data_IF_689721346111
#
_entry.id   IF_689721346111
#
_cell.length_a   1.000
_cell.length_b   1.000
_cell.length_c   1.000
_cell.angle_alpha   90.00
_cell.angle_beta   90.00
_cell.angle_gamma   90.00
#
_symmetry.space_group_name_H-M   'P 1'
#
loop_
_entity.id
_entity.type
_entity.pdbx_description
1 polymer ?
#
# COMPACT_ATOMS: atom_id res chain seq x y z
N UNK A 1 -12.03 1.83 -25.97
CA UNK A 1 -10.73 1.47 -24.75
C UNK A 1 -10.00 2.27 -24.38
N UNK A 2 -8.98 2.82 -25.08
CA UNK A 2 -8.43 4.35 -24.27
C UNK A 2 -8.36 5.18 -23.25
N UNK A 3 -10.20 5.11 -23.56
CA UNK A 3 -11.05 5.84 -22.19
C UNK A 3 -11.04 5.34 -21.69
N UNK A 4 -11.64 4.15 -21.14
CA UNK A 4 -11.89 2.92 -19.95
C UNK A 4 -10.19 2.63 -19.10
N UNK A 5 -9.30 2.38 -20.32
CA UNK A 5 -8.22 2.46 -19.44
C UNK A 5 -7.33 4.01 -18.72
N UNK A 6 -7.41 4.99 -19.03
CA UNK A 6 -7.57 6.32 -18.69
C UNK A 6 -8.50 6.24 -17.65
N UNK A 7 -9.29 5.96 -17.56
CA UNK A 7 -11.14 6.19 -16.43
C UNK A 7 -9.92 5.22 -15.28
N UNK A 8 -9.47 3.81 -15.65
CA UNK A 8 -9.12 2.59 -14.85
C UNK A 8 -7.72 3.61 -13.92
N UNK A 9 -7.06 4.08 -14.59
CA UNK A 9 -5.64 4.93 -14.45
C UNK A 9 -6.17 5.84 -13.24
N UNK A 10 -7.22 6.67 -13.84
CA UNK A 10 -7.80 7.80 -12.65
C UNK A 10 -8.06 7.34 -11.53
N UNK A 11 -9.09 6.34 -11.75
CA UNK A 11 -9.30 5.42 -10.37
C UNK A 11 -8.45 5.09 -9.50
N UNK A 12 -7.08 4.05 -10.30
CA UNK A 12 -6.08 3.75 -9.22
C UNK A 12 -5.45 4.50 -8.27
N UNK A 13 -5.37 5.93 -9.19
CA UNK A 13 -4.55 7.27 -8.53
C UNK A 13 -5.36 7.57 -7.54
N UNK A 14 -6.85 7.75 -7.65
CA UNK A 14 -7.19 8.13 -6.26
C UNK A 14 -7.87 7.19 -4.85
N UNK A 15 -7.24 5.70 -5.43
CA UNK A 15 -7.42 4.53 -4.51
C UNK A 15 -5.89 5.03 -3.83
N UNK A 16 -5.07 4.95 -4.65
CA UNK A 16 -3.50 4.88 -3.89
C UNK A 16 -3.47 6.43 -3.04
N UNK A 17 -3.93 7.62 -3.45
CA UNK A 17 -3.82 8.63 -2.66
C UNK A 17 -4.56 8.38 -1.45
N UNK A 18 -5.74 7.70 -1.41
CA UNK A 18 -6.68 7.51 -0.31
C UNK A 18 -5.50 6.49 0.55
N UNK A 19 -5.06 5.45 0.12
CA UNK A 19 -3.95 4.44 1.12
C UNK A 19 -3.09 5.23 1.64
N UNK A 20 -2.39 6.13 0.80
CA UNK A 20 -1.40 6.72 1.36
C UNK A 20 -2.12 7.57 2.59
N UNK A 21 -3.41 8.34 2.49
CA UNK A 21 -3.75 8.95 3.25
C UNK A 21 -3.78 8.39 4.34
N UNK A 22 -4.62 7.16 4.33
CA UNK A 22 -5.09 6.34 5.56
C UNK A 22 -3.38 6.03 6.00
N UNK A 23 -3.01 5.49 5.47
CA UNK A 23 -1.34 5.39 6.08
C UNK A 23 -0.10 6.40 7.26
N UNK A 24 -0.66 7.69 6.39
CA UNK A 24 0.26 8.81 7.14
C UNK A 24 -0.31 8.77 8.97
N UNK A 25 -2.13 8.85 8.58
CA UNK A 25 -2.87 9.37 9.70
C UNK A 25 -2.94 7.97 10.42
N UNK A 26 -1.84 6.95 10.39
CA UNK A 26 -1.99 5.22 10.81
C UNK A 26 -3.03 4.63 11.10
N UNK A 27 -4.11 4.95 9.80
CA UNK A 27 -5.09 4.28 10.25
C UNK A 27 -5.19 2.64 9.65
N UNK A 28 -4.55 1.96 10.21
CA UNK A 28 -4.31 0.88 9.63
C UNK A 28 -5.26 -0.48 9.45
N UNK A 29 -6.60 -0.08 10.57
CA UNK A 29 -7.33 -1.03 10.08
C UNK A 29 -8.40 -0.39 8.60
N UNK A 30 -8.76 0.74 8.53
CA UNK A 30 -9.44 0.94 6.91
C UNK A 30 -8.37 0.66 6.26
N UNK A 31 -6.99 1.20 6.24
CA UNK A 31 -5.91 0.82 5.02
C UNK A 31 -6.14 -0.67 4.71
N UNK A 32 -6.41 -1.47 5.49
CA UNK A 32 -6.45 -3.03 5.33
C UNK A 32 -7.77 -3.46 4.83
N UNK A 33 -8.66 -2.79 4.50
CA UNK A 33 -9.73 -3.49 4.54
C UNK A 33 -9.87 -2.97 2.62
N UNK A 34 -9.41 -1.83 2.76
CA UNK A 34 -9.29 -0.97 0.86
C UNK A 34 -7.86 -1.38 -0.06
N UNK A 35 -6.78 -1.95 0.46
CA UNK A 35 -5.40 -1.87 0.37
C UNK A 35 -5.82 -3.07 -1.10
N UNK A 36 -6.71 -4.10 -0.31
CA UNK A 36 -6.97 -5.76 -1.40
C UNK A 36 -7.86 -5.05 -2.35
N UNK A 37 -8.64 -4.13 -2.34
CA UNK A 37 -9.38 -3.86 -3.62
C UNK A 37 -8.58 -3.07 -4.64
N UNK A 38 -7.51 -1.50 -3.81
CA UNK A 38 -6.67 -1.35 -4.60
C UNK A 38 -5.79 -2.80 -5.52
N UNK A 39 -4.90 -3.62 -4.83
CA UNK A 39 -4.32 -4.45 -5.28
C UNK A 39 -5.04 -5.34 -6.71
N UNK A 40 -6.53 -5.70 -6.62
CA UNK A 40 -7.01 -5.92 -7.77
C UNK A 40 -7.18 -5.21 -9.12
N UNK A 41 -7.63 -4.19 -8.63
CA UNK A 41 -7.44 -2.86 -9.45
C UNK A 41 -5.98 -2.58 -10.38
N UNK A 42 -4.81 -2.92 -9.63
CA UNK A 42 -3.59 -2.84 -10.00
C UNK A 42 -3.42 -4.26 -11.24
N UNK A 43 -3.62 -5.22 -10.75
CA UNK A 43 -3.73 -6.22 -11.20
C UNK A 43 -4.64 -6.42 -12.64
N UNK A 44 -5.79 -5.83 -12.55
CA UNK A 44 -6.79 -5.61 -13.51
C UNK A 44 -5.94 -4.32 -15.00
N UNK A 45 -4.94 -4.07 -14.11
CA UNK A 45 -4.58 -2.31 -15.16
C UNK A 45 -3.33 -3.83 -16.09
N UNK A 46 -2.95 -4.32 -15.35
CA UNK A 46 -1.89 -5.34 -16.57
C UNK A 46 -2.40 -6.33 -17.14
N UNK A 47 -3.75 -6.69 -17.49
CA UNK A 47 -4.45 -7.07 -18.30
C UNK A 47 -4.59 -6.26 -19.30
N UNK A 48 -4.54 -5.06 -19.58
CA UNK A 48 -5.16 -3.97 -20.49
C UNK A 48 -3.52 -4.05 -21.80
N UNK A 49 -3.79 -3.85 -22.88
CA UNK A 49 -2.88 -3.33 -23.75
C UNK A 49 -2.29 -1.66 -23.55
N UNK A 50 -1.29 -1.43 -23.13
CA UNK A 50 -1.12 -0.11 -22.69
C UNK A 50 -0.59 0.64 -24.11
N UNK A 51 -0.25 -0.13 -25.01
CA UNK A 51 0.83 0.33 -26.40
C UNK A 51 -0.48 1.53 -26.81
N UNK A 52 -1.55 1.46 -26.85
CA UNK A 52 -2.46 2.78 -27.40
C UNK A 52 -2.82 3.67 -26.63
N UNK A 53 -1.47 3.74 -25.12
CA UNK A 53 -2.24 4.74 -24.63
C UNK A 53 -1.79 6.26 -24.87
N UNK A 54 -2.87 7.46 -25.22
CA UNK A 54 -2.50 8.99 -25.15
C UNK A 54 -1.05 9.11 -24.04
N UNK A 55 -0.36 10.75 -24.67
CA UNK A 55 1.04 10.94 -23.89
C UNK A 55 0.08 11.52 -22.34
N UNK A 56 -0.82 11.96 -22.24
CA UNK A 56 -1.46 12.00 -21.07
C UNK A 56 -2.00 11.08 -20.21
N UNK A 57 -2.19 9.62 -20.68
CA UNK A 57 -2.63 8.90 -19.65
C UNK A 57 -1.33 7.69 -19.47
N UNK A 58 -0.45 8.17 -20.42
CA UNK A 58 0.95 7.33 -20.16
C UNK A 58 1.58 8.24 -19.13
N UNK A 59 1.24 9.61 -19.07
CA UNK A 59 1.99 10.41 -17.91
C UNK A 59 1.11 10.08 -16.41
N UNK A 60 -0.02 9.99 -16.74
CA UNK A 60 -0.65 9.36 -15.43
C UNK A 60 -0.24 7.75 -15.13
N UNK A 61 -0.05 6.76 -16.06
CA UNK A 61 0.25 5.84 -15.36
C UNK A 61 1.82 5.69 -14.85
N UNK A 62 2.81 6.57 -15.59
CA UNK A 62 4.03 6.95 -14.70
C UNK A 62 3.77 7.34 -13.13
N UNK A 63 3.16 8.57 -12.89
CA UNK A 63 2.38 8.95 -11.45
C UNK A 63 1.71 8.14 -10.63
N UNK A 64 0.97 6.86 -11.17
CA UNK A 64 0.38 5.73 -10.36
C UNK A 64 1.63 5.32 -9.92
N UNK A 65 2.77 4.51 -10.97
CA UNK A 65 4.00 3.51 -10.69
C UNK A 65 4.63 4.42 -9.59
N UNK A 66 4.85 5.56 -9.38
CA UNK A 66 5.72 6.26 -8.91
C UNK A 66 4.71 6.40 -7.06
N UNK A 67 3.11 6.31 -7.25
CA UNK A 67 2.67 6.93 -5.68
C UNK A 67 2.68 5.18 -5.33
N UNK A 68 2.38 4.23 -6.09
CA UNK A 68 2.82 2.79 -5.86
C UNK A 68 3.92 2.76 -5.07
N UNK A 69 4.94 2.73 -5.79
CA UNK A 69 6.39 2.64 -4.60
C UNK A 69 6.29 3.86 -3.62
N UNK A 70 5.94 4.41 -3.44
CA UNK A 70 5.41 4.91 -2.00
C UNK A 70 4.84 3.91 -1.20
N UNK A 71 3.66 3.92 -1.69
CA UNK A 71 2.77 3.05 -0.97
C UNK A 71 3.89 1.47 -0.48
N UNK A 72 4.63 1.06 -1.54
CA UNK A 72 5.16 -0.05 -1.06
C UNK A 72 6.38 0.25 -0.16
N UNK A 73 6.70 1.60 0.07
CA UNK A 73 7.78 2.22 1.37
C UNK A 73 7.46 2.14 2.48
N UNK A 74 6.02 2.69 2.28
CA UNK A 74 5.13 2.84 3.59
C UNK A 74 5.05 1.65 4.01
N UNK A 75 4.39 1.01 4.01
CA UNK A 75 3.98 -0.39 4.32
C UNK A 75 5.46 -0.70 4.43
N UNK A 76 5.94 -0.98 4.00
CA UNK A 76 7.93 -1.78 4.33
C UNK A 76 8.19 -1.24 5.79
N UNK A 77 8.23 -0.07 6.10
CA UNK A 77 8.89 0.97 6.79
C UNK A 77 7.59 0.17 8.47
N UNK A 78 6.01 0.30 8.12
CA UNK A 78 5.04 0.10 9.31
C UNK A 78 5.85 -1.71 9.83
N UNK A 79 6.18 -2.54 8.56
CA UNK A 79 6.17 -3.97 8.73
C UNK A 79 7.09 -4.05 9.83
N UNK A 80 8.94 -3.31 9.80
CA UNK A 80 10.06 -2.98 10.68
C UNK A 80 9.37 -2.03 11.92
N UNK A 81 8.59 -1.94 12.30
CA UNK A 81 7.90 -0.77 13.59
C UNK A 81 6.88 -1.71 13.76
N UNK A 82 6.36 -3.00 13.03
CA UNK A 82 5.91 -4.16 13.86
C UNK A 82 6.88 -5.18 14.45
N UNK A 83 7.66 -5.62 13.57
CA UNK A 83 8.56 -6.71 13.92
C UNK A 83 9.57 -6.07 15.19
N UNK A 84 9.89 -4.87 15.45
CA UNK A 84 10.61 -4.38 16.65
C UNK A 84 9.40 -3.92 17.86
N UNK A 85 8.32 -3.91 17.56
CA UNK A 85 7.24 -3.49 18.68
C UNK A 85 7.02 -5.26 19.32
N UNK A 86 6.59 -6.10 18.22
CA UNK A 86 6.99 -7.53 18.97
C UNK A 86 8.14 -8.09 19.18
N UNK A 87 9.03 -8.05 19.12
CA UNK A 87 10.74 -8.31 19.46
C UNK A 87 10.40 -7.55 21.19
N UNK A 88 9.70 -6.62 20.72
CA UNK A 88 10.14 -5.90 22.23
C UNK A 88 9.57 -6.70 23.25
N UNK A 89 8.19 -6.83 22.71
CA UNK A 89 6.98 -7.06 23.87
C UNK A 89 7.51 -8.70 23.69
N UNK A 90 8.18 -9.65 23.16
CA UNK A 90 8.81 -10.61 23.69
C UNK A 90 9.90 -10.83 24.47
N UNK A 91 10.34 -9.99 24.76
CA UNK A 91 11.52 -9.66 25.88
C UNK A 91 11.43 -9.25 26.66
N UNK A 92 9.90 -8.41 27.02
CA UNK A 92 9.75 -7.67 27.87
C UNK A 92 9.07 -9.43 28.66
N UNK A 93 8.30 -10.03 27.85
CA UNK A 93 7.44 -11.02 28.66
C UNK A 93 8.60 -12.13 29.03
N UNK A 94 9.78 -12.43 28.12
CA UNK A 94 10.65 -12.86 29.24
C UNK A 94 11.30 -13.32 30.36
N UNK A 95 11.74 -11.56 29.90
CA UNK A 95 12.03 -10.95 31.47
C UNK A 95 10.94 -11.13 32.53
N UNK A 96 9.89 -10.64 32.10
CA UNK A 96 8.37 -10.54 33.30
C UNK A 96 8.85 -12.16 33.91
N UNK A 97 8.86 -13.76 33.27
CA UNK A 97 8.60 -14.79 33.49
C UNK A 97 9.73 -15.08 34.52
N UNK A 98 11.44 -14.63 33.97
CA UNK A 98 12.33 -14.78 34.68
C UNK A 98 12.32 -14.53 36.17
N UNK A 99 11.71 -13.13 36.27
CA UNK A 99 11.09 -12.55 37.77
C UNK A 99 10.40 -12.98 38.46
N UNK A 100 9.25 -13.63 37.96
CA UNK A 100 8.00 -14.49 38.42
C UNK A 100 8.58 -15.95 38.93
N UNK A 101 9.61 -16.79 38.32
CA UNK A 101 10.78 -17.98 38.68
C UNK A 101 11.23 -17.95 39.80
N UNK A 102 11.30 -16.71 40.42
CA UNK A 102 12.61 -16.99 41.57
C UNK A 102 11.47 -16.76 43.00
#
# INVERSE_FOLDING_TARGET
MADTLTRQIALMLQSNERLQRLADEEAWECFTEEVAAYARGMQALCEFDLSPLAEDARAQLAQLLAQDERLRQRMSVRRGHLSENISALLKSNASAQAYHTV
#
